data_IF_628819306706
#
_entry.id   IF_628819306706
#
_cell.length_a   1.000
_cell.length_b   1.000
_cell.length_c   1.000
_cell.angle_alpha   90.00
_cell.angle_beta   90.00
_cell.angle_gamma   90.00
#
_symmetry.space_group_name_H-M   'P 1'
#
loop_
_entity.id
_entity.type
_entity.pdbx_description
1 polymer ?
#
# COMPACT_ATOMS: atom_id res chain seq x y z
N UNK A 1 -7.74 -1.48 -17.83
CA UNK A 1 -7.00 -0.30 -16.95
C UNK A 1 -5.96 -0.58 -15.55
N UNK A 2 -4.52 -0.63 -16.45
CA UNK A 2 -3.61 -1.11 -15.60
C UNK A 2 -3.16 0.14 -14.29
N UNK A 3 -2.37 -0.47 -13.36
CA UNK A 3 -1.88 0.10 -12.17
C UNK A 3 -1.08 1.17 -12.95
N UNK A 4 -0.23 2.08 -13.84
CA UNK A 4 0.71 2.75 -14.28
C UNK A 4 -0.41 4.03 -14.80
N UNK A 5 -1.54 3.82 -15.61
CA UNK A 5 -2.42 4.28 -15.89
C UNK A 5 -3.43 5.19 -14.82
N UNK A 6 -3.45 4.53 -13.68
CA UNK A 6 -3.68 5.15 -12.10
C UNK A 6 -3.19 5.90 -12.23
N UNK A 7 -1.61 5.56 -12.00
CA UNK A 7 -0.58 6.64 -11.07
C UNK A 7 -1.02 7.68 -12.15
N UNK A 8 -0.73 8.31 -13.03
CA UNK A 8 -1.10 8.88 -13.60
C UNK A 8 -1.91 10.21 -13.17
N UNK A 9 -3.32 9.63 -12.67
CA UNK A 9 -4.32 10.20 -12.59
C UNK A 9 -4.22 10.95 -10.99
N UNK A 10 -3.59 10.70 -10.52
CA UNK A 10 -2.88 10.52 -9.01
C UNK A 10 -2.40 11.53 -8.47
N UNK A 11 -2.80 12.80 -7.93
CA UNK A 11 -2.06 14.19 -7.25
C UNK A 11 -2.50 13.87 -5.88
N UNK A 12 -1.40 13.21 -4.84
CA UNK A 12 -1.70 12.79 -3.68
C UNK A 12 -1.81 14.12 -2.96
N UNK A 13 -1.09 15.02 -3.06
CA UNK A 13 -1.39 16.33 -1.90
C UNK A 13 -2.55 17.39 -2.58
N UNK A 14 -3.49 16.50 -3.76
CA UNK A 14 -4.38 17.30 -4.44
C UNK A 14 -5.38 15.98 -4.17
N UNK A 15 -6.27 15.32 -3.05
CA UNK A 15 -6.71 14.14 -3.31
C UNK A 15 -8.58 14.62 -4.02
N UNK A 16 -8.62 15.82 -4.06
CA UNK A 16 -9.86 16.29 -4.25
C UNK A 16 -9.81 16.19 -6.14
N UNK A 17 -8.74 17.08 -6.53
CA UNK A 17 -8.59 16.92 -7.86
C UNK A 17 -8.35 15.23 -8.32
N UNK A 18 -7.84 15.04 -7.75
CA UNK A 18 -7.57 13.27 -8.19
C UNK A 18 -9.00 12.32 -8.70
N UNK A 19 -9.81 12.87 -7.20
CA UNK A 19 -11.46 12.17 -7.36
C UNK A 19 -11.75 12.42 -8.67
N UNK A 20 -12.05 13.68 -9.17
CA UNK A 20 -12.64 14.52 -10.43
C UNK A 20 -12.24 13.80 -11.42
N UNK A 21 -10.54 13.80 -11.56
CA UNK A 21 -10.21 13.05 -12.44
C UNK A 21 -10.52 11.85 -12.50
N UNK A 22 -10.81 11.00 -11.72
CA UNK A 22 -11.41 9.43 -11.33
C UNK A 22 -12.34 9.27 -11.94
N UNK A 23 -13.12 10.46 -11.41
CA UNK A 23 -14.54 10.21 -11.87
C UNK A 23 -14.98 10.63 -13.30
N UNK A 24 -14.76 11.74 -13.77
CA UNK A 24 -14.42 12.05 -15.32
C UNK A 24 -13.99 10.64 -16.14
N UNK A 25 -12.59 10.23 -15.90
CA UNK A 25 -12.74 8.88 -16.60
C UNK A 25 -13.35 7.59 -16.38
N UNK A 26 -13.94 7.41 -15.16
CA UNK A 26 -14.85 6.53 -14.57
C UNK A 26 -16.07 6.60 -15.48
N UNK A 27 -16.53 7.89 -16.09
CA UNK A 27 -17.98 8.33 -16.74
C UNK A 27 -17.41 8.61 -18.39
N UNK A 28 -16.52 8.03 -18.76
CA UNK A 28 -16.09 7.69 -20.28
C UNK A 28 -15.83 5.95 -20.11
N UNK A 29 -15.90 5.61 -18.99
CA UNK A 29 -15.46 3.86 -18.93
C UNK A 29 -16.52 2.99 -18.67
N UNK A 30 -16.25 1.81 -18.97
CA UNK A 30 -17.14 0.78 -18.98
C UNK A 30 -16.64 -0.78 -18.79
N UNK A 31 -17.57 -1.27 -17.59
CA UNK A 31 -17.06 -2.78 -17.29
C UNK A 31 -16.20 -2.49 -16.26
N UNK A 32 -15.28 -3.48 -16.03
CA UNK A 32 -14.16 -3.70 -15.25
C UNK A 32 -13.56 -2.49 -15.47
N UNK A 33 -12.98 -1.98 -16.01
CA UNK A 33 -12.40 -0.72 -15.87
C UNK A 33 -12.50 0.54 -15.46
N UNK A 34 -13.94 0.79 -15.81
CA UNK A 34 -14.82 1.77 -14.91
C UNK A 34 -15.05 1.33 -13.22
N UNK A 35 -14.96 -0.08 -12.66
CA UNK A 35 -14.76 -0.28 -11.72
C UNK A 35 -13.35 -0.24 -11.05
N UNK A 36 -12.10 -0.73 -11.47
CA UNK A 36 -11.50 -0.30 -11.08
C UNK A 36 -11.14 1.64 -11.09
N UNK A 37 -11.53 2.08 -11.64
CA UNK A 37 -11.15 3.71 -11.41
C UNK A 37 -12.72 4.27 -10.36
N UNK A 38 -13.77 3.35 -9.98
CA UNK A 38 -14.07 3.86 -9.08
C UNK A 38 -13.65 3.45 -7.41
N UNK A 39 -12.72 2.31 -7.48
CA UNK A 39 -12.02 2.06 -6.02
C UNK A 39 -11.07 3.29 -6.11
N UNK A 40 -10.52 4.06 -6.79
CA UNK A 40 -9.62 4.90 -7.00
C UNK A 40 -10.64 5.89 -6.19
N UNK A 41 -11.72 6.56 -6.82
CA UNK A 41 -12.58 7.21 -5.95
C UNK A 41 -12.30 7.36 -4.72
N UNK A 42 -12.84 5.97 -4.17
CA UNK A 42 -13.33 5.95 -2.80
C UNK A 42 -12.14 5.98 -1.82
N UNK A 43 -11.12 5.85 -2.64
CA UNK A 43 -9.61 6.18 -2.08
C UNK A 43 -9.43 7.50 -1.64
N UNK A 44 -9.32 8.22 -2.81
CA UNK A 44 -9.67 9.71 -2.80
C UNK A 44 -10.60 10.42 -1.94
N UNK A 45 -11.83 9.62 -2.06
CA UNK A 45 -12.99 10.41 -0.73
C UNK A 45 -12.13 9.66 0.71
N UNK A 46 -11.63 8.51 0.63
CA UNK A 46 -11.24 8.21 2.06
C UNK A 46 -9.81 9.41 2.67
N UNK A 47 -9.24 9.87 1.54
CA UNK A 47 -8.09 11.17 1.65
C UNK A 47 -8.24 12.15 2.15
N UNK A 48 -9.53 12.60 1.80
CA UNK A 48 -10.38 13.93 2.21
C UNK A 48 -11.17 13.75 3.75
N UNK A 49 -11.52 12.40 4.44
CA UNK A 49 -12.27 12.39 5.12
C UNK A 49 -13.91 12.00 5.06
N UNK A 50 -14.44 11.77 3.89
CA UNK A 50 -15.48 11.08 3.21
C UNK A 50 -15.60 9.79 3.31
N UNK A 51 -15.67 9.15 4.78
CA UNK A 51 -15.45 8.01 5.12
C UNK A 51 -16.35 7.40 4.59
N UNK A 52 -18.03 7.51 5.21
CA UNK A 52 -18.88 6.83 4.28
C UNK A 52 -19.77 7.01 2.95
N UNK A 53 -19.69 8.20 2.51
CA UNK A 53 -19.17 8.05 1.08
C UNK A 53 -18.47 6.88 0.09
N UNK A 54 -17.12 6.99 0.56
CA UNK A 54 -16.27 6.02 0.07
C UNK A 54 -16.52 4.56 0.31
N UNK A 55 -16.78 4.36 1.65
CA UNK A 55 -17.71 3.03 2.06
C UNK A 55 -18.87 2.28 1.15
N UNK A 56 -19.56 3.32 1.07
CA UNK A 56 -20.82 3.01 0.76
C UNK A 56 -20.51 2.55 -1.32
N UNK A 57 -19.53 3.35 -1.48
CA UNK A 57 -19.32 3.51 -3.12
C UNK A 57 -18.56 1.88 -3.00
N UNK A 58 -17.76 1.50 -2.34
CA UNK A 58 -16.93 0.15 -1.98
C UNK A 58 -17.95 -0.81 -1.85
N UNK A 59 -19.09 -0.67 -1.35
CA UNK A 59 -20.06 -1.72 -0.98
C UNK A 59 -20.86 -1.94 -2.21
N UNK A 60 -21.73 -0.80 -3.02
CA UNK A 60 -22.09 -0.65 -4.24
C UNK A 60 -20.70 -1.50 -5.51
N UNK A 61 -20.06 -1.62 -5.51
CA UNK A 61 -18.91 -1.92 -6.25
C UNK A 61 -18.70 -3.77 -5.65
N UNK A 62 -18.64 -4.17 -4.32
CA UNK A 62 -18.63 -5.41 -4.22
C UNK A 62 -20.18 -5.94 -4.70
N UNK A 63 -21.61 -5.12 -4.41
CA UNK A 63 -22.26 -5.64 -5.01
C UNK A 63 -23.04 -5.78 -6.32
N UNK A 64 -22.13 -5.06 -7.22
CA UNK A 64 -21.79 -5.41 -8.93
C UNK A 64 -21.15 -6.07 -9.12
N UNK A 65 -20.36 -6.41 -8.15
CA UNK A 65 -19.32 -7.87 -8.56
C UNK A 65 -19.96 -9.29 -8.36
N UNK A 66 -21.78 -9.12 -7.72
CA UNK A 66 -22.59 -10.73 -8.24
C UNK A 66 -23.27 -10.93 -9.39
N UNK A 67 -22.84 -9.78 -9.96
CA UNK A 67 -23.68 -9.69 -11.37
C UNK A 67 -22.51 -10.93 -12.41
N UNK A 68 -23.33 -11.50 -13.73
CA UNK A 68 -22.43 -11.81 -14.53
C UNK A 68 -21.52 -11.39 -15.44
N UNK A 69 -21.42 -9.88 -15.76
CA UNK A 69 -21.23 -9.02 -16.42
C UNK A 69 -19.58 -8.95 -16.49
N UNK A 70 -18.88 -9.72 -15.63
CA UNK A 70 -17.55 -9.79 -15.40
C UNK A 70 -16.68 -11.15 -15.39
N UNK A 71 -15.70 -11.38 -15.70
CA UNK A 71 -15.12 -12.51 -15.95
C UNK A 71 -14.75 -13.07 -14.77
N UNK A 72 -13.85 -14.07 -14.20
CA UNK A 72 -13.39 -14.62 -12.92
C UNK A 72 -12.61 -13.97 -12.75
N UNK A 73 -11.63 -13.64 -13.67
CA UNK A 73 -10.26 -13.26 -13.51
C UNK A 73 -10.48 -11.43 -12.99
N UNK A 74 -11.54 -10.84 -13.62
CA UNK A 74 -11.84 -9.23 -13.75
C UNK A 74 -12.40 -9.27 -11.95
N UNK A 75 -13.61 -10.33 -11.77
CA UNK A 75 -14.22 -10.02 -10.28
C UNK A 75 -13.17 -10.15 -9.21
N UNK A 76 -12.00 -10.94 -9.30
CA UNK A 76 -11.04 -11.32 -8.29
C UNK A 76 -10.13 -10.16 -7.87
N UNK A 77 -9.51 -9.68 -9.53
CA UNK A 77 -8.68 -8.55 -8.92
C UNK A 77 -9.58 -7.43 -8.65
N UNK A 78 -10.91 -7.28 -8.92
CA UNK A 78 -11.61 -6.05 -8.54
C UNK A 78 -12.10 -6.18 -7.02
N UNK A 79 -12.16 -7.39 -6.68
CA UNK A 79 -12.37 -7.96 -5.04
C UNK A 79 -11.29 -7.11 -4.08
N UNK A 80 -10.03 -7.84 -5.06
CA UNK A 80 -8.87 -7.16 -4.34
C UNK A 80 -8.36 -6.25 -3.90
N UNK A 81 -9.01 -4.91 -5.28
CA UNK A 81 -8.46 -3.50 -5.20
C UNK A 81 -9.70 -2.96 -3.78
N UNK A 82 -10.92 -3.92 -3.96
CA UNK A 82 -12.40 -2.98 -3.06
C UNK A 82 -11.80 -3.39 -2.23
N UNK A 83 -11.29 -4.65 -1.35
CA UNK A 83 -10.99 -4.73 -0.03
C UNK A 83 -10.07 -4.49 0.35
N UNK A 84 -8.74 -3.74 -0.41
CA UNK A 84 -7.62 -2.70 -0.30
C UNK A 84 -7.79 -1.64 -0.05
N UNK A 85 -9.05 -1.54 -1.04
CA UNK A 85 -9.31 -0.01 -0.16
C UNK A 85 -10.17 0.97 1.01
N UNK A 86 -11.16 -0.82 0.82
CA UNK A 86 -12.10 -0.73 2.28
C UNK A 86 -10.99 -0.59 3.45
N UNK A 87 -10.12 -1.41 3.35
CA UNK A 87 -9.45 -1.89 4.69
C UNK A 87 -8.40 -0.69 4.51
N UNK A 88 -8.42 0.56 4.14
CA UNK A 88 -7.57 1.91 4.20
C UNK A 88 -8.21 2.98 4.16
N UNK A 89 -9.75 2.78 4.12
CA UNK A 89 -10.70 3.79 4.72
C UNK A 89 -11.19 3.69 5.86
N UNK A 90 -10.96 2.39 6.08
CA UNK A 90 -11.30 1.74 7.75
C UNK A 90 -10.35 2.55 8.93
N UNK A 91 -9.39 2.37 8.14
CA UNK A 91 -7.85 2.27 8.83
C UNK A 91 -7.94 3.83 9.01
N UNK A 92 -8.21 4.91 7.96
CA UNK A 92 -8.40 5.88 8.17
C UNK A 92 -9.11 7.01 9.49
N UNK A 93 -10.49 5.90 9.12
CA UNK A 93 -11.77 6.17 9.90
C UNK A 93 -11.37 5.60 11.24
N UNK A 94 -10.05 5.10 11.43
CA UNK A 94 -9.74 5.17 12.82
C UNK A 94 -10.42 3.85 13.80
N UNK A 95 -10.80 2.82 12.33
CA UNK A 95 -11.63 1.48 12.99
C UNK A 95 -10.35 0.44 12.40
N UNK A 96 -8.77 0.48 13.44
CA UNK A 96 -7.96 -0.58 12.37
C UNK A 96 -8.39 -2.01 12.81
N UNK A 97 -9.18 -2.41 13.60
CA UNK A 97 -9.60 -4.05 13.71
C UNK A 97 -10.46 -4.11 12.60
N UNK A 98 -11.53 -3.33 12.35
CA UNK A 98 -11.92 -3.65 10.86
C UNK A 98 -11.15 -3.48 9.71
N UNK A 99 -10.26 -2.66 9.65
CA UNK A 99 -9.32 -2.68 8.73
C UNK A 99 -8.47 -4.06 8.16
N UNK A 100 -8.04 -4.66 9.57
CA UNK A 100 -7.18 -5.60 9.38
C UNK A 100 -8.10 -6.68 8.72
N UNK A 101 -8.96 -6.61 8.56
CA UNK A 101 -9.75 -8.23 8.69
C UNK A 101 -9.79 -7.84 6.63
N UNK A 102 -10.20 -6.59 6.22
CA UNK A 102 -10.78 -6.38 4.89
C UNK A 102 -9.24 -6.04 4.20
N UNK A 103 -8.30 -6.05 4.77
CA UNK A 103 -6.79 -6.22 4.36
C UNK A 103 -6.09 -7.09 4.62
N UNK A 104 -6.25 -8.31 4.97
CA UNK A 104 -5.67 -9.70 4.90
C UNK A 104 -6.73 -10.70 4.04
N UNK A 105 -7.81 -9.39 4.31
CA UNK A 105 -8.99 -10.52 2.69
C UNK A 105 -8.25 -9.96 1.32
N UNK A 106 -7.58 -8.77 1.42
CA UNK A 106 -7.30 -8.52 -0.12
C UNK A 106 -6.05 -8.92 -0.37
N UNK A 107 -4.91 -9.09 0.82
CA UNK A 107 -3.80 -9.75 0.86
C UNK A 107 -3.49 -11.56 0.43
N UNK A 108 -4.45 -11.91 0.99
CA UNK A 108 -4.41 -13.51 0.89
C UNK A 108 -5.49 -13.40 -1.17
N UNK A 109 -6.54 -12.59 -1.28
CA UNK A 109 -6.94 -12.86 -2.62
C UNK A 109 -5.86 -12.49 -3.77
N UNK A 110 -5.29 -11.31 -3.43
CA UNK A 110 -4.29 -11.14 -4.82
C UNK A 110 -2.66 -12.13 -4.55
N UNK A 111 -2.23 -12.99 -2.94
CA UNK A 111 -1.77 -13.92 -3.04
C UNK A 111 -1.97 -14.80 -4.43
N UNK A 112 -3.44 -15.83 -3.88
CA UNK A 112 -3.85 -16.58 -4.73
C UNK A 112 -4.15 -16.28 -6.31
N UNK A 113 -4.40 -15.02 -7.03
CA UNK A 113 -4.29 -14.83 -8.48
C UNK A 113 -3.34 -13.85 -8.64
N UNK A 114 -1.91 -13.83 -7.95
CA UNK A 114 -0.63 -13.53 -8.46
C UNK A 114 -0.53 -11.82 -8.48
N UNK A 115 -1.32 -11.34 -7.63
CA UNK A 115 -1.43 -9.89 -8.40
C UNK A 115 -0.66 -9.59 -7.18
N UNK A 116 0.80 -9.71 -7.67
CA UNK A 116 2.19 -9.30 -6.60
C UNK A 116 1.89 -7.78 -6.09
N UNK A 117 1.64 -6.64 -7.10
CA UNK A 117 1.73 -5.24 -6.62
C UNK A 117 0.59 -5.57 -5.60
N UNK A 118 -0.71 -5.63 -5.67
CA UNK A 118 -1.82 -5.44 -5.01
C UNK A 118 -1.60 -6.42 -3.81
N UNK A 119 -0.87 -7.40 -3.80
CA UNK A 119 -0.61 -8.69 -3.01
C UNK A 119 0.66 -7.52 -1.61
N UNK A 120 1.55 -7.00 -1.95
CA UNK A 120 2.40 -5.87 -1.70
C UNK A 120 2.30 -4.92 -0.55
N UNK A 121 1.07 -4.20 -1.73
CA UNK A 121 0.67 -2.88 -0.56
C UNK A 121 -0.15 -3.39 0.24
N UNK A 122 -1.29 -4.49 -0.15
CA UNK A 122 -2.17 -4.94 0.95
C UNK A 122 -1.37 -5.32 2.29
N UNK A 123 -0.24 -6.17 2.13
CA UNK A 123 0.67 -6.17 3.07
C UNK A 123 1.85 -4.77 4.04
N UNK A 124 1.82 -3.92 3.13
CA UNK A 124 2.16 -2.90 3.47
C UNK A 124 1.47 -1.95 4.59
N UNK A 125 0.06 -2.01 3.97
CA UNK A 125 -1.38 -1.61 5.02
C UNK A 125 -1.28 -2.21 5.77
N UNK A 126 -1.70 -3.96 5.77
CA UNK A 126 -1.75 -4.32 7.25
C UNK A 126 -0.34 -4.15 8.63
N UNK A 127 0.83 -3.06 7.47
CA UNK A 127 1.60 -2.96 8.79
C UNK A 127 1.19 -1.79 9.57
N UNK A 128 0.73 -0.99 8.86
CA UNK A 128 0.20 0.37 9.17
C UNK A 128 -1.22 0.14 9.99
N UNK A 129 -1.87 -0.80 9.97
CA UNK A 129 -3.09 -1.10 10.56
C UNK A 129 -3.24 -2.23 12.10
N UNK A 130 -2.45 -3.11 12.05
CA UNK A 130 -1.66 -3.58 12.81
C UNK A 130 0.11 -3.55 13.63
N UNK A 131 0.04 -2.53 14.36
CA UNK A 131 1.50 -2.27 14.85
C UNK A 131 2.13 -3.22 15.40
N UNK A 132 1.24 -4.19 15.95
CA UNK A 132 1.76 -5.10 17.11
C UNK A 132 2.50 -6.50 15.85
N UNK A 133 1.98 -6.39 14.66
CA UNK A 133 2.68 -7.41 13.74
C UNK A 133 2.90 -6.69 12.65
N UNK A 134 3.18 -5.46 12.95
CA UNK A 134 3.96 -4.47 11.59
C UNK A 134 5.18 -5.23 11.28
N UNK A 135 6.13 -5.72 12.06
CA UNK A 135 7.25 -6.27 11.49
C UNK A 135 6.98 -7.54 11.03
N UNK A 136 6.19 -8.16 10.98
CA UNK A 136 5.73 -9.38 10.29
C UNK A 136 5.27 -9.44 9.20
N UNK A 137 4.34 -8.23 8.93
CA UNK A 137 3.64 -7.54 7.71
C UNK A 137 4.64 -7.36 6.78
N UNK A 138 5.60 -6.17 7.35
CA UNK A 138 6.48 -5.96 6.76
C UNK A 138 7.36 -6.89 5.92
N UNK A 139 7.96 -8.19 6.56
CA UNK A 139 9.16 -9.27 6.16
C UNK A 139 8.25 -10.09 4.74
N UNK A 140 6.78 -10.01 5.08
CA UNK A 140 6.23 -10.74 4.43
C UNK A 140 5.85 -9.90 3.21
N UNK A 141 5.23 -8.93 2.81
CA UNK A 141 5.44 -7.60 1.78
C UNK A 141 7.12 -8.19 0.85
N UNK A 142 7.98 -7.70 1.86
CA UNK A 142 9.01 -7.56 1.49
C UNK A 142 9.75 -8.84 0.51
N UNK A 143 9.19 -10.04 1.35
CA UNK A 143 9.56 -11.44 0.44
C UNK A 143 8.73 -11.35 -0.77
N UNK A 144 7.80 -11.25 -0.66
CA UNK A 144 6.68 -11.06 -1.93
C UNK A 144 6.41 -9.73 -3.12
N UNK A 145 7.20 -8.85 -2.37
CA UNK A 145 7.88 -7.72 -3.11
C UNK A 145 9.54 -8.37 -3.95
N UNK A 146 10.49 -8.91 -3.02
CA UNK A 146 11.90 -9.68 -3.84
C UNK A 146 11.43 -10.69 -5.15
N UNK A 147 10.65 -11.51 -4.56
CA UNK A 147 9.89 -12.94 -5.28
C UNK A 147 9.66 -12.33 -6.72
N UNK A 148 8.72 -11.22 -6.75
CA UNK A 148 8.30 -10.90 -8.19
C UNK A 148 8.78 -10.40 -8.97
N UNK A 149 8.91 -11.10 -10.29
CA UNK A 149 9.21 -10.90 -11.11
C UNK A 149 9.20 -9.45 -12.33
N UNK A 150 8.34 -8.93 -11.98
CA UNK A 150 8.18 -7.30 -11.73
C UNK A 150 8.83 -6.49 -11.43
N UNK A 151 9.39 -5.28 -12.00
CA UNK A 151 10.67 -4.60 -11.38
C UNK A 151 9.76 -3.41 -11.11
N UNK A 152 8.55 -3.23 -11.24
CA UNK A 152 7.77 -1.98 -10.32
C UNK A 152 7.07 -2.34 -9.15
N UNK A 153 6.79 -3.61 -9.14
CA UNK A 153 6.83 -4.53 -7.32
C UNK A 153 7.87 -4.67 -6.89
N UNK A 154 8.98 -4.71 -7.28
CA UNK A 154 10.59 -4.61 -6.45
C UNK A 154 10.39 -3.68 -6.00
N UNK A 155 10.21 -2.51 -6.76
CA UNK A 155 10.74 -0.91 -5.94
C UNK A 155 9.69 -0.96 -4.68
N UNK A 156 9.09 -1.22 -4.12
CA UNK A 156 8.26 -1.69 -2.99
C UNK A 156 8.91 -1.90 -1.54
N UNK A 157 10.46 -2.75 -2.50
CA UNK A 157 11.30 -3.34 -1.00
C UNK A 157 12.30 -1.55 -0.55
N UNK A 158 12.23 -0.74 -1.08
CA UNK A 158 12.61 0.75 -0.46
C UNK A 158 11.79 0.91 0.64
N UNK A 159 10.25 1.48 0.06
CA UNK A 159 9.78 1.14 1.35
C UNK A 159 9.76 0.28 2.47
N UNK A 160 9.31 -0.62 2.24
CA UNK A 160 9.45 -1.76 3.57
C UNK A 160 10.43 -2.00 4.17
N UNK A 161 11.83 -1.70 3.53
CA UNK A 161 12.86 -2.27 4.28
C UNK A 161 12.93 -0.56 5.19
N UNK A 162 12.85 0.76 4.56
CA UNK A 162 12.55 2.03 5.60
C UNK A 162 11.70 1.73 6.78
N UNK A 163 10.46 1.00 6.39
CA UNK A 163 9.23 0.61 7.74
C UNK A 163 9.87 0.11 8.37
N UNK A 164 10.24 -0.73 7.97
CA UNK A 164 10.95 -2.13 8.51
C UNK A 164 11.73 -1.61 9.57
N UNK A 165 13.20 -0.79 9.22
CA UNK A 165 14.08 -0.07 10.08
C UNK A 165 13.35 0.99 11.26
N UNK A 166 12.12 1.70 10.45
CA UNK A 166 11.97 2.53 12.12
C UNK A 166 11.00 1.87 12.89
N UNK A 167 10.40 0.57 12.70
CA UNK A 167 10.46 -0.17 14.08
C UNK A 167 11.02 -0.68 14.65
N UNK A 168 11.61 -1.06 13.87
CA UNK A 168 13.10 -1.17 14.70
C UNK A 168 13.70 -0.67 15.85
N UNK A 169 14.00 0.44 15.17
CA UNK A 169 14.46 1.90 15.68
C UNK A 169 13.99 2.20 17.02
N UNK A 170 12.46 2.08 16.77
CA UNK A 170 11.09 2.78 17.60
C UNK A 170 11.41 1.61 19.02
N UNK A 171 11.91 0.31 18.48
CA UNK A 171 11.71 -0.22 19.43
C UNK A 171 13.14 -0.82 20.05
N UNK A 172 13.98 0.11 20.08
CA UNK A 172 15.38 0.02 20.53
C UNK A 172 16.42 -0.86 20.06
N UNK A 173 16.21 -1.43 19.08
CA UNK A 173 16.86 -2.58 18.35
C UNK A 173 18.14 -2.18 16.98
N UNK A 174 18.44 -1.16 17.64
CA UNK A 174 19.27 -0.03 16.79
C UNK A 174 20.44 -0.47 15.64
N UNK A 175 21.07 -1.65 15.87
CA UNK A 175 21.79 -2.38 14.89
C UNK A 175 20.97 -3.11 13.69
N UNK A 176 19.70 -3.54 14.03
CA UNK A 176 18.63 -4.50 12.89
C UNK A 176 18.42 -3.58 12.68
N UNK A 177 18.21 -1.86 12.88
CA UNK A 177 17.27 -0.72 12.58
C UNK A 177 18.38 -0.71 11.21
N UNK A 178 19.54 -0.55 11.67
CA UNK A 178 20.56 0.01 10.82
C UNK A 178 20.99 -0.58 9.57
N UNK A 179 20.73 -1.97 9.69
CA UNK A 179 20.68 -2.76 8.99
C UNK A 179 19.72 -3.23 7.49
N UNK A 180 18.81 -2.43 8.39
CA UNK A 180 17.19 -2.42 7.42
C UNK A 180 17.62 -1.09 6.52
N UNK A 181 18.08 0.37 7.24
CA UNK A 181 18.04 1.53 6.30
C UNK A 181 18.95 1.08 5.45
N UNK A 182 20.10 0.10 5.60
CA UNK A 182 20.97 0.15 4.69
C UNK A 182 20.43 -0.90 3.41
N UNK A 183 19.63 -1.63 3.54
CA UNK A 183 18.76 -2.44 2.47
C UNK A 183 18.15 -1.13 2.09
N UNK A 184 17.45 -0.90 2.48
CA UNK A 184 16.28 0.45 2.04
C UNK A 184 16.93 1.33 1.19
N UNK A 185 18.22 1.87 1.28
CA UNK A 185 19.17 2.75 0.88
C UNK A 185 19.92 1.79 -0.64
N UNK A 186 20.40 0.54 -0.43
CA UNK A 186 20.80 -0.12 -1.98
C UNK A 186 20.03 0.22 -2.47
N UNK A 187 18.19 -0.30 -2.46
CA UNK A 187 17.19 -0.27 -3.15
C UNK A 187 16.90 0.98 -3.43
N UNK A 188 17.12 1.85 -2.84
CA UNK A 188 16.77 2.82 -3.37
C UNK A 188 18.01 3.63 -4.20
N UNK A 189 18.75 3.31 -4.19
CA UNK A 189 20.37 3.63 -5.39
C UNK A 189 19.80 3.27 -6.43
N UNK A 190 19.51 1.84 -6.47
CA UNK A 190 18.88 1.04 -8.00
C UNK A 190 17.64 1.33 -8.13
N UNK A 191 16.62 2.26 -7.63
CA UNK A 191 15.33 1.77 -8.61
C UNK A 191 14.66 3.10 -7.98
N UNK A 192 14.83 3.90 -6.99
CA UNK A 192 14.19 5.21 -5.92
C UNK A 192 14.32 6.48 -6.51
N UNK A 193 13.51 7.05 -6.15
CA UNK A 193 14.01 8.57 -5.93
C UNK A 193 14.99 9.76 -5.59
N UNK A 194 15.54 10.52 -5.93
CA UNK A 194 16.47 11.22 -4.63
C UNK A 194 15.85 11.86 -3.44
N UNK A 195 14.49 11.34 -3.65
CA UNK A 195 14.19 11.85 -2.45
C UNK A 195 13.99 10.51 -1.30
N UNK A 196 13.72 9.61 -2.12
CA UNK A 196 13.73 8.23 -1.51
C UNK A 196 15.25 7.87 -1.22
N UNK A 197 16.24 8.09 -1.40
CA UNK A 197 17.81 8.32 -1.10
C UNK A 197 17.78 8.59 -0.14
N UNK A 198 17.58 10.36 -0.06
CA UNK A 198 17.99 11.04 0.90
C UNK A 198 17.14 10.36 2.61
N UNK A 199 16.25 10.21 2.58
CA UNK A 199 15.13 9.37 3.60
C UNK A 199 16.03 8.09 4.08
N UNK A 200 16.55 7.42 3.03
CA UNK A 200 16.77 6.03 4.05
C UNK A 200 18.55 6.69 4.54
N UNK A 201 19.60 7.98 3.41
CA UNK A 201 20.39 7.97 4.34
C UNK A 201 20.10 8.61 5.37
N UNK A 202 19.45 9.52 5.62
CA UNK A 202 18.96 10.24 7.31
C UNK A 202 18.22 8.60 7.93
N UNK A 203 17.59 7.95 7.70
CA UNK A 203 17.46 6.81 8.70
C UNK A 203 18.74 6.01 9.14
N UNK A 204 19.73 5.48 8.17
CA UNK A 204 21.61 5.25 8.40
C UNK A 204 21.68 6.00 9.13
N UNK A 205 21.83 7.50 9.14
CA UNK A 205 22.74 8.47 10.15
C UNK A 205 22.18 8.34 11.45
N UNK A 206 20.76 8.07 11.69
CA UNK A 206 19.62 8.09 12.67
C UNK A 206 19.99 7.19 13.62
N UNK A 207 20.24 5.62 13.28
CA UNK A 207 20.68 4.55 13.34
C UNK A 207 22.19 4.35 14.17
N UNK A 208 23.33 5.00 12.88
CA UNK A 208 24.66 5.09 13.49
C UNK A 208 24.71 6.00 14.54
N UNK A 209 23.66 7.13 14.78
CA UNK A 209 24.28 8.12 16.04
C UNK A 209 23.49 7.06 17.96
N UNK A 210 22.39 6.88 17.14
CA UNK A 210 22.23 5.58 18.81
C UNK A 210 22.82 4.72 18.69
N UNK A 211 23.48 4.00 18.14
CA UNK A 211 24.90 3.25 18.75
C UNK A 211 26.18 3.35 18.99
N UNK A 212 25.82 4.86 18.80
CA UNK A 212 27.34 5.64 19.53
C UNK A 212 26.95 6.00 20.57
N UNK A 213 26.23 6.75 20.97
CA UNK A 213 25.17 6.88 22.11
C UNK A 213 24.88 5.77 23.15
N UNK A 214 24.79 4.54 22.66
CA UNK A 214 24.78 3.48 23.50
C UNK A 214 25.76 2.80 24.13
N UNK A 215 26.86 3.42 23.23
CA UNK A 215 28.23 2.77 23.05
C UNK A 215 28.85 3.50 24.23
N UNK A 216 28.57 5.04 24.59
CA UNK A 216 29.35 5.87 25.47
C UNK A 216 28.35 5.75 27.08
N UNK A 217 27.12 5.58 27.14
CA UNK A 217 26.37 5.44 28.56
C UNK A 217 26.86 3.57 29.28
#
# INVERSE_FOLDING_TARGET
MNQEDLDELWDFADPAASERRFRDESAASTGADRAVLLTQVARALGLQGRYDEALGLLEDIEDALTLPDFTQDERTELRVRAALEHGRVLNAAGRPAAAVVQLARAAGLAAGARLDFLAVDALHMLAIADPVRAGEWTRRGLAAALASPDPRTQRWAVALHASLGWGLYDAGEHADALAAFRAALSEARRVGTAEQVRRCEEGVAAAEEALRAGADG
#
